data_IF_854807099885
#
_entry.id   IF_854807099885
#
_cell.length_a   1.000
_cell.length_b   1.000
_cell.length_c   1.000
_cell.angle_alpha   90.00
_cell.angle_beta   90.00
_cell.angle_gamma   90.00
#
_symmetry.space_group_name_H-M   'P 1'
#
loop_
_entity.id
_entity.type
_entity.pdbx_description
1 polymer ?
#
# COMPACT_ATOMS: atom_id res chain seq x y z
N UNK A 1 -9.16 12.02 -2.17
CA UNK A 1 -7.66 12.42 -1.43
C UNK A 1 -6.90 11.40 -1.70
N UNK A 2 -5.20 11.31 -2.32
CA UNK A 2 -4.64 10.30 -2.16
C UNK A 2 -3.09 10.40 -1.46
N UNK A 3 -3.17 9.46 -0.67
CA UNK A 3 -2.16 9.36 0.65
C UNK A 3 -1.13 8.19 0.02
N UNK A 4 -0.35 9.23 -0.04
CA UNK A 4 1.22 8.70 -0.43
C UNK A 4 2.32 8.65 0.38
N UNK A 5 2.52 6.94 0.93
CA UNK A 5 3.89 6.47 1.61
C UNK A 5 4.95 6.30 0.81
N UNK A 6 6.04 7.03 0.43
CA UNK A 6 6.96 6.10 -0.37
C UNK A 6 8.11 5.55 1.31
N UNK A 7 7.88 4.21 0.72
CA UNK A 7 9.07 3.12 1.63
C UNK A 7 9.79 2.55 1.01
N UNK A 8 11.46 2.65 1.30
CA UNK A 8 12.35 2.74 0.52
C UNK A 8 12.25 1.84 -1.11
N UNK A 9 11.56 0.88 -1.52
CA UNK A 9 11.17 0.54 -2.55
C UNK A 9 9.85 -0.12 -2.94
N UNK A 10 8.71 0.29 -2.26
CA UNK A 10 7.46 0.67 -2.27
C UNK A 10 6.71 1.98 -2.36
N UNK A 11 5.42 1.88 -3.17
CA UNK A 11 4.51 2.98 -3.09
C UNK A 11 3.17 2.03 -3.09
N UNK A 12 2.97 2.76 -2.06
CA UNK A 12 1.27 2.68 -1.19
C UNK A 12 0.21 3.69 -1.88
N UNK A 13 -0.66 3.39 -2.74
CA UNK A 13 -1.80 4.39 -2.99
C UNK A 13 -2.95 4.35 -2.30
N UNK A 14 -3.67 4.53 -1.35
CA UNK A 14 -5.12 4.26 -0.87
C UNK A 14 -5.77 5.85 -1.21
N UNK A 15 -7.29 4.74 -2.37
CA UNK A 15 -8.47 5.70 -2.81
C UNK A 15 -9.22 4.60 -1.58
N UNK A 16 -10.02 5.46 -1.84
CA UNK A 16 -11.63 5.46 -0.90
C UNK A 16 -12.03 3.69 -0.37
N UNK A 17 -12.24 3.03 -1.82
CA UNK A 17 -12.72 1.90 -1.49
C UNK A 17 -11.51 0.66 -1.55
N UNK A 18 -10.17 0.88 -2.25
CA UNK A 18 -9.24 0.63 -2.71
C UNK A 18 -7.51 0.46 -2.01
N UNK A 19 -7.06 0.01 -1.72
CA UNK A 19 -5.66 0.03 -1.45
C UNK A 19 -4.52 -0.42 -2.80
N UNK A 20 -3.76 0.20 -3.23
CA UNK A 20 -2.94 0.08 -4.35
C UNK A 20 -1.42 -0.29 -3.76
N UNK A 21 -0.93 -1.32 -4.09
CA UNK A 21 0.32 -1.83 -3.45
C UNK A 21 1.47 -1.39 -4.98
N UNK A 22 2.24 -0.79 -5.19
CA UNK A 22 3.35 -1.25 -6.04
C UNK A 22 4.53 -1.06 -5.26
N UNK A 23 5.28 -2.65 -5.73
CA UNK A 23 7.00 -3.25 -5.14
C UNK A 23 7.51 -3.96 -6.11
N UNK A 24 8.71 -4.07 -5.52
CA UNK A 24 9.64 -4.49 -6.56
C UNK A 24 10.39 -5.41 -5.88
N UNK A 25 10.32 -7.22 -6.11
CA UNK A 25 10.41 -8.08 -6.11
C UNK A 25 11.96 -8.45 -5.59
N UNK A 26 12.39 -7.96 -6.39
CA UNK A 26 13.89 -7.90 -6.78
C UNK A 26 14.79 -6.48 -6.18
N UNK A 27 15.34 -6.67 -5.31
CA UNK A 27 15.85 -5.12 -4.87
C UNK A 27 17.19 -4.65 -5.74
N UNK A 28 17.83 -5.75 -6.44
CA UNK A 28 19.04 -5.86 -7.37
C UNK A 28 18.26 -5.83 -9.04
N UNK A 29 17.26 -5.47 -9.40
CA UNK A 29 16.68 -5.48 -10.41
C UNK A 29 15.61 -4.78 -10.70
N UNK A 30 15.53 -3.64 -11.37
CA UNK A 30 14.47 -2.87 -11.56
C UNK A 30 13.26 -2.93 -12.78
N UNK A 31 13.55 -4.20 -12.77
CA UNK A 31 12.90 -5.30 -13.88
C UNK A 31 11.05 -5.83 -13.41
N UNK A 32 11.39 -5.71 -12.15
CA UNK A 32 10.41 -7.09 -11.27
C UNK A 32 9.43 -6.35 -10.30
N UNK A 33 8.89 -5.15 -11.10
CA UNK A 33 7.59 -4.39 -9.85
C UNK A 33 6.05 -5.05 -10.35
N UNK A 34 5.63 -5.42 -9.33
CA UNK A 34 4.34 -5.73 -8.84
C UNK A 34 3.67 -5.28 -8.73
N UNK A 35 2.46 -5.06 -8.74
CA UNK A 35 1.23 -4.30 -8.89
C UNK A 35 -0.06 -5.15 -7.87
N UNK A 36 -0.67 -4.77 -6.89
CA UNK A 36 -1.36 -6.10 -6.18
C UNK A 36 -2.41 -4.58 -5.30
N UNK A 37 -3.77 -4.89 -5.66
CA UNK A 37 -5.14 -4.45 -5.18
C UNK A 37 -5.37 -5.20 -4.28
N UNK A 38 -5.76 -4.46 -3.12
CA UNK A 38 -6.26 -4.90 -1.53
C UNK A 38 -8.01 -3.96 -1.74
N UNK A 39 -8.92 -4.57 -1.91
CA UNK A 39 -10.04 -4.17 -1.99
C UNK A 39 -11.15 -4.54 -0.86
N UNK A 40 -10.53 -5.77 0.17
CA UNK A 40 -11.22 -5.49 1.18
C UNK A 40 -10.67 -5.82 2.29
N UNK A 41 -10.77 -5.34 3.25
CA UNK A 41 -10.36 -4.56 4.73
C UNK A 41 -9.82 -5.97 5.70
N UNK A 42 -10.21 -7.11 5.39
CA UNK A 42 -9.55 -8.43 5.86
C UNK A 42 -8.58 -8.78 5.10
N UNK A 43 -7.85 -8.55 4.06
CA UNK A 43 -6.50 -8.53 3.59
C UNK A 43 -5.66 -7.84 4.62
N UNK A 44 -4.29 -8.62 4.60
CA UNK A 44 -3.35 -7.82 5.10
C UNK A 44 -2.51 -7.56 3.83
N UNK A 45 -1.56 -6.36 4.21
CA UNK A 45 -0.40 -5.80 3.06
C UNK A 45 0.84 -5.89 3.66
N UNK A 46 1.71 -6.77 2.61
CA UNK A 46 2.70 -6.69 3.54
C UNK A 46 3.83 -6.23 2.64
N UNK A 47 4.57 -5.06 3.48
CA UNK A 47 6.00 -4.46 2.90
C UNK A 47 7.04 -5.67 2.69
N UNK A 48 7.40 -6.06 1.76
CA UNK A 48 8.17 -6.72 1.46
C UNK A 48 9.46 -5.93 2.05
N UNK A 49 9.94 -4.79 1.56
CA UNK A 49 11.29 -4.27 2.12
C UNK A 49 11.22 -4.32 4.04
N UNK A 50 10.02 -4.06 4.69
CA UNK A 50 10.32 -3.54 5.79
C UNK A 50 10.29 -5.53 6.45
N UNK A 51 9.82 -6.38 5.63
CA UNK A 51 9.29 -7.56 6.15
C UNK A 51 8.35 -7.20 7.00
N UNK A 52 7.59 -6.63 7.07
CA UNK A 52 6.19 -6.45 7.64
C UNK A 52 4.69 -6.86 7.05
N UNK A 53 3.75 -6.69 8.21
CA UNK A 53 2.66 -7.55 7.51
C UNK A 53 1.76 -6.75 8.18
N UNK A 54 0.57 -6.13 8.14
CA UNK A 54 -0.51 -5.24 8.41
C UNK A 54 -1.81 -5.56 8.05
N UNK A 55 -2.82 -5.09 8.80
CA UNK A 55 -4.38 -5.72 7.83
C UNK A 55 -4.49 -4.31 7.30
N UNK A 56 -5.12 -4.41 6.17
CA UNK A 56 -5.49 -3.40 5.21
C UNK A 56 -6.30 -2.25 6.14
N UNK A 57 -7.23 -2.84 7.18
CA UNK A 57 -7.86 -1.97 7.72
C UNK A 57 -6.78 -0.41 8.86
N UNK A 58 -5.64 -0.86 8.93
CA UNK A 58 -4.94 -0.46 9.95
C UNK A 58 -4.49 1.40 8.77
N UNK A 59 -4.46 0.50 7.20
CA UNK A 59 -4.22 1.91 6.52
C UNK A 59 -4.92 3.09 6.44
N UNK A 60 -6.61 2.45 6.76
CA UNK A 60 -7.69 3.36 6.65
C UNK A 60 -7.86 3.43 7.86
N UNK A 61 -7.04 3.09 9.18
CA UNK A 61 -7.38 4.04 10.25
C UNK A 61 -6.54 5.07 10.62
N UNK A 62 -5.19 5.33 9.82
CA UNK A 62 -4.06 6.24 9.99
C UNK A 62 -3.72 6.95 9.12
N UNK A 63 -4.90 6.90 8.00
CA UNK A 63 -5.42 7.58 6.80
C UNK A 63 -6.72 8.54 7.20
N UNK A 64 -6.50 10.21 7.55
CA UNK A 64 -7.67 10.91 7.92
C UNK A 64 -8.06 11.55 6.42
N UNK A 65 -9.25 10.32 5.92
CA UNK A 65 -9.62 10.91 4.87
C UNK A 65 -10.74 12.35 5.42
N UNK A 66 -9.91 13.57 4.80
CA UNK A 66 -10.45 14.83 4.91
C UNK A 66 -11.53 15.01 3.68
N UNK A 67 -13.17 14.39 4.48
CA UNK A 67 -14.18 14.33 3.50
C UNK A 67 -14.64 16.05 3.33
N UNK A 68 -13.90 16.32 2.22
CA UNK A 68 -14.16 17.71 1.72
C UNK A 68 -15.43 17.29 1.18
N UNK A 69 -16.50 18.30 1.80
CA UNK A 69 -18.02 18.04 1.51
C UNK A 69 -18.46 18.41 0.12
#
# INVERSE_FOLDING_TARGET
>A
MLGQIPIYIELIFCEVFDVEQYYNLEHNSNDRWQWQVYDRLDQSIRLHSLNVEFPVAEVYRRINFEIKP
#
